data_IF_888199496089
#
_entry.id   IF_888199496089
#
_cell.length_a   1.000
_cell.length_b   1.000
_cell.length_c   1.000
_cell.angle_alpha   90.00
_cell.angle_beta   90.00
_cell.angle_gamma   90.00
#
_symmetry.space_group_name_H-M   'P 1'
#
loop_
_entity.id
_entity.type
_entity.pdbx_description
1 polymer ?
#
# COMPACT_ATOMS: atom_id res chain seq x y z
N UNK A 1 18.56 -3.78 -17.96
CA UNK A 1 18.57 -2.80 -17.23
C UNK A 1 18.98 -2.65 -15.94
N UNK A 2 20.33 -1.88 -15.34
CA UNK A 2 20.37 -1.80 -13.68
C UNK A 2 19.55 -1.31 -12.87
N UNK A 3 19.14 -1.85 -11.78
CA UNK A 3 18.35 -1.58 -10.73
C UNK A 3 18.55 -0.39 -10.44
N UNK A 4 19.94 0.64 -10.12
CA UNK A 4 20.00 1.80 -10.17
C UNK A 4 19.50 3.34 -11.15
N UNK A 5 19.51 2.29 -12.59
CA UNK A 5 18.53 2.84 -13.42
C UNK A 5 16.69 2.84 -13.22
N UNK A 6 16.74 1.63 -12.82
CA UNK A 6 15.37 1.34 -12.24
C UNK A 6 14.91 2.62 -11.28
N UNK A 7 15.74 2.77 -10.08
CA UNK A 7 15.43 3.53 -8.88
C UNK A 7 15.29 5.21 -9.54
N UNK A 8 16.52 5.33 -10.09
CA UNK A 8 16.28 6.43 -10.57
C UNK A 8 15.31 7.34 -11.30
N UNK A 9 14.74 6.08 -11.96
CA UNK A 9 13.72 6.70 -13.10
C UNK A 9 12.23 6.86 -11.84
N UNK A 10 12.16 5.90 -11.09
CA UNK A 10 11.26 5.53 -10.08
C UNK A 10 11.40 6.98 -9.03
N UNK A 11 11.96 7.57 -8.32
CA UNK A 11 12.27 8.35 -7.97
C UNK A 11 11.78 9.87 -8.77
N UNK A 12 12.14 10.19 -9.42
CA UNK A 12 12.15 11.17 -11.14
C UNK A 12 10.21 11.08 -10.80
N UNK A 13 9.68 9.92 -11.15
CA UNK A 13 8.31 9.88 -11.90
C UNK A 13 7.69 9.66 -10.08
N UNK A 14 8.00 8.94 -9.00
CA UNK A 14 7.06 9.24 -7.86
C UNK A 14 7.15 10.52 -6.63
N UNK A 15 8.58 10.71 -7.02
CA UNK A 15 8.33 12.13 -6.02
C UNK A 15 7.41 12.87 -5.37
N UNK A 16 6.53 13.21 -6.57
CA UNK A 16 5.07 14.14 -6.32
C UNK A 16 4.20 13.22 -6.07
N UNK A 17 4.05 12.19 -6.04
CA UNK A 17 3.11 10.92 -5.31
C UNK A 17 3.41 11.00 -4.13
N UNK A 18 5.31 10.74 -3.60
CA UNK A 18 5.48 10.76 -2.68
C UNK A 18 4.98 11.69 -1.71
N UNK A 19 5.52 12.98 -2.18
CA UNK A 19 5.34 14.34 -1.42
C UNK A 19 3.67 14.43 -1.35
N UNK A 20 2.48 14.03 -1.85
CA UNK A 20 1.28 13.68 -1.55
C UNK A 20 1.14 12.73 -0.47
N UNK A 21 1.66 11.45 -0.82
CA UNK A 21 1.34 10.69 0.87
C UNK A 21 1.83 11.21 1.58
N UNK A 22 3.34 11.95 1.51
CA UNK A 22 3.71 12.51 2.88
C UNK A 22 2.72 13.54 3.72
N UNK A 23 2.48 14.88 2.74
CA UNK A 23 2.24 15.51 3.30
C UNK A 23 0.67 15.42 3.80
N UNK A 24 -0.15 14.33 3.23
CA UNK A 24 -1.38 13.28 3.84
C UNK A 24 -1.05 12.93 5.10
N UNK A 25 -0.06 12.14 5.29
CA UNK A 25 -0.26 11.39 6.47
C UNK A 25 0.52 12.69 7.34
N UNK A 26 1.11 14.08 7.44
CA UNK A 26 1.81 14.73 8.00
C UNK A 26 0.47 15.66 8.93
N UNK A 27 -0.70 15.92 8.01
CA UNK A 27 -1.86 16.53 8.47
C UNK A 27 -2.76 15.39 9.02
N UNK A 28 -2.52 14.51 9.11
CA UNK A 28 -2.87 13.48 9.96
C UNK A 28 -2.61 13.36 11.44
N UNK A 29 -1.03 13.45 11.66
CA UNK A 29 0.06 13.29 12.73
C UNK A 29 -0.51 14.57 13.47
N UNK A 30 -0.74 15.90 12.91
CA UNK A 30 -0.68 17.17 12.67
C UNK A 30 -1.70 17.61 14.04
N UNK A 31 -3.11 17.34 13.22
CA UNK A 31 -4.28 17.98 13.41
C UNK A 31 -5.75 17.07 13.49
N UNK A 32 -5.97 15.86 14.07
CA UNK A 32 -7.34 15.12 14.54
C UNK A 32 -8.15 16.09 14.49
N UNK A 33 -8.31 16.98 14.73
CA UNK A 33 -9.59 17.77 15.65
C UNK A 33 -10.30 18.96 14.72
N UNK A 34 -8.78 20.14 13.73
CA UNK A 34 -9.55 20.84 13.16
C UNK A 34 -9.77 20.83 11.42
N UNK A 35 -9.95 19.09 10.52
CA UNK A 35 -10.45 19.32 9.72
C UNK A 35 -11.92 18.31 9.85
N UNK A 36 -13.26 19.08 9.61
CA UNK A 36 -14.18 18.73 10.13
C UNK A 36 -14.64 17.93 8.92
N UNK A 37 -14.10 17.29 8.27
CA UNK A 37 -14.44 16.12 7.29
C UNK A 37 -13.76 14.41 7.76
N UNK A 38 -13.25 14.59 9.15
CA UNK A 38 -13.52 13.47 10.06
C UNK A 38 -14.96 12.26 9.90
N UNK A 39 -14.32 11.20 8.91
CA UNK A 39 -15.76 10.46 9.05
C UNK A 39 -15.64 9.12 10.21
N UNK A 40 -16.55 9.56 10.91
CA UNK A 40 -16.71 9.16 12.19
C UNK A 40 -18.07 8.22 11.89
N UNK A 41 -17.80 6.77 12.37
CA UNK A 41 -18.76 5.48 12.49
C UNK A 41 -19.82 6.29 13.43
N UNK A 42 -21.00 5.89 12.61
CA UNK A 42 -22.61 6.45 13.00
C UNK A 42 -22.40 5.78 14.41
N UNK A 43 -22.79 6.50 14.95
CA UNK A 43 -23.24 6.02 16.49
C UNK A 43 -24.37 4.44 16.63
N UNK A 44 -25.10 4.68 15.67
CA UNK A 44 -26.21 3.40 16.49
C UNK A 44 -25.37 2.44 14.86
N UNK A 45 -24.35 2.50 14.68
CA UNK A 45 -23.86 0.56 13.91
C UNK A 45 -22.77 0.79 14.41
N UNK A 46 -22.42 1.55 16.10
CA UNK A 46 -21.19 1.53 16.67
C UNK A 46 -21.17 -0.15 17.93
N UNK A 47 -22.04 -0.53 18.31
CA UNK A 47 -22.82 -1.76 18.41
C UNK A 47 -21.86 -2.63 18.62
N UNK A 48 -21.18 -3.40 19.11
CA UNK A 48 -20.27 -4.26 18.57
C UNK A 48 -18.78 -4.10 18.27
N UNK A 49 -18.37 -3.12 17.95
CA UNK A 49 -17.25 -2.62 17.39
C UNK A 49 -16.43 -2.31 18.44
N UNK A 50 -15.28 -3.03 18.51
CA UNK A 50 -14.31 -2.72 19.52
C UNK A 50 -13.59 -1.53 20.06
N UNK A 51 -13.33 -0.81 18.84
CA UNK A 51 -12.90 0.64 19.19
C UNK A 51 -13.69 1.47 18.13
N UNK A 52 -14.78 1.80 18.82
CA UNK A 52 -16.24 2.83 18.18
C UNK A 52 -15.51 4.23 17.89
N UNK A 53 -15.19 4.55 18.83
CA UNK A 53 -14.11 6.57 18.79
C UNK A 53 -13.45 6.06 17.72
N UNK A 54 -12.80 5.15 16.99
CA UNK A 54 -11.35 5.30 15.88
C UNK A 54 -11.90 5.96 15.35
N UNK A 55 -10.60 7.47 14.42
CA UNK A 55 -11.00 7.99 13.50
C UNK A 55 -10.23 7.41 12.34
N UNK A 56 -11.54 6.97 11.39
CA UNK A 56 -11.13 6.34 9.60
C UNK A 56 -11.06 7.28 8.76
N UNK A 57 -9.50 7.99 8.00
CA UNK A 57 -9.22 8.68 6.91
C UNK A 57 -9.23 7.98 5.68
N UNK A 58 -9.61 7.96 4.61
CA UNK A 58 -9.19 7.18 3.81
C UNK A 58 -9.28 8.42 2.64
N UNK A 59 -8.11 8.47 1.90
CA UNK A 59 -7.21 8.93 0.86
C UNK A 59 -6.98 8.12 -0.21
N UNK A 60 -8.11 7.96 -1.44
CA UNK A 60 -7.75 7.63 -2.51
C UNK A 60 -7.09 8.27 -3.68
N UNK A 61 -6.09 7.56 -4.28
CA UNK A 61 -5.32 7.92 -5.27
C UNK A 61 -5.61 7.17 -6.04
N UNK A 62 -6.12 7.59 -7.64
CA UNK A 62 -5.99 7.11 -8.77
C UNK A 62 -5.00 7.54 -10.00
N UNK A 63 -4.09 6.31 -10.91
CA UNK A 63 -2.95 6.82 -11.38
C UNK A 63 -2.74 5.72 -12.75
N UNK A 64 -2.16 6.12 -13.85
CA UNK A 64 -2.07 5.10 -14.62
C UNK A 64 -0.72 4.10 -14.14
N UNK A 65 -0.75 2.64 -15.36
CA UNK A 65 -0.37 1.28 -14.88
C UNK A 65 1.30 1.98 -14.61
N UNK A 66 1.54 2.85 -16.16
CA UNK A 66 3.02 3.31 -15.60
C UNK A 66 3.43 3.79 -13.97
N UNK A 67 2.46 4.02 -13.75
CA UNK A 67 2.92 4.97 -11.99
C UNK A 67 3.03 3.97 -11.03
N UNK A 68 1.89 3.03 -11.82
CA UNK A 68 2.30 1.77 -10.84
C UNK A 68 3.67 1.07 -10.87
N UNK A 69 3.51 0.52 -11.86
CA UNK A 69 5.11 0.21 -12.12
C UNK A 69 6.05 0.39 -11.48
N UNK A 70 6.11 2.01 -11.88
CA UNK A 70 6.95 2.85 -11.23
C UNK A 70 7.12 2.77 -9.62
N UNK A 71 6.33 2.63 -8.94
CA UNK A 71 6.12 3.02 -7.45
C UNK A 71 6.39 1.66 -6.96
N UNK A 72 6.36 0.18 -7.80
CA UNK A 72 6.48 -0.74 -6.98
C UNK A 72 7.59 -1.64 -7.34
N UNK A 73 8.49 -0.44 -8.25
CA UNK A 73 10.32 -0.47 -8.57
C UNK A 73 11.01 -0.40 -7.22
N UNK A 74 10.27 1.08 -6.85
CA UNK A 74 10.56 1.85 -5.88
C UNK A 74 10.34 1.05 -4.46
N UNK A 75 9.52 0.30 -4.76
CA UNK A 75 9.16 -0.27 -2.77
C UNK A 75 9.96 -1.64 -3.19
N UNK A 76 9.96 -2.14 -4.40
CA UNK A 76 11.06 -3.64 -4.72
C UNK A 76 13.08 -3.07 -4.58
N UNK A 77 13.37 -1.89 -4.93
CA UNK A 77 14.76 -1.51 -5.03
C UNK A 77 15.31 -0.21 -4.47
N UNK A 78 13.82 0.28 -3.64
CA UNK A 78 14.21 1.31 -2.83
C UNK A 78 14.97 1.30 -1.12
N UNK A 79 14.93 -0.35 -1.14
CA UNK A 79 15.72 -0.14 0.05
C UNK A 79 14.61 -0.01 1.67
N UNK A 80 13.15 -0.25 1.64
CA UNK A 80 12.35 0.58 2.64
C UNK A 80 11.94 -0.52 3.73
N UNK A 81 12.81 -1.83 3.61
CA UNK A 81 12.59 -2.77 4.99
C UNK A 81 14.10 -3.84 5.02
N UNK A 82 14.77 -4.17 6.20
CA UNK A 82 15.51 -5.20 5.93
C UNK A 82 15.50 -5.82 5.20
N UNK A 83 16.68 -6.99 4.40
CA UNK A 83 16.35 -8.14 3.56
C UNK A 83 16.24 -8.99 4.78
N UNK A 84 16.58 -8.83 6.23
CA UNK A 84 16.51 -10.34 6.99
C UNK A 84 14.77 -10.56 7.31
N UNK A 85 13.89 -9.67 6.94
CA UNK A 85 12.48 -9.19 7.34
C UNK A 85 12.08 -10.60 6.53
N UNK A 86 11.61 -11.67 7.09
CA UNK A 86 10.47 -12.60 6.34
C UNK A 86 9.57 -12.49 5.55
N UNK A 87 8.42 -11.23 6.57
CA UNK A 87 7.44 -10.41 5.78
C UNK A 87 7.87 -9.78 4.87
N UNK A 88 8.82 -9.32 4.93
CA UNK A 88 9.23 -8.71 3.75
C UNK A 88 9.75 -9.50 2.67
N UNK A 89 10.49 -10.45 2.55
CA UNK A 89 10.99 -11.46 1.97
C UNK A 89 9.80 -12.61 0.89
N UNK A 90 8.86 -12.38 2.11
CA UNK A 90 7.55 -13.09 1.44
C UNK A 90 6.77 -12.02 0.58
N UNK A 91 6.71 -11.22 0.92
CA UNK A 91 6.10 -10.00 0.45
C UNK A 91 7.01 -9.67 -1.20
N UNK A 92 8.35 -9.84 -1.53
CA UNK A 92 8.80 -9.03 -2.41
C UNK A 92 9.22 -10.68 -3.34
N UNK A 93 8.86 -11.78 -2.89
CA UNK A 93 8.69 -13.23 -3.76
C UNK A 93 7.47 -12.56 -4.34
N UNK A 94 5.99 -12.50 -3.67
CA UNK A 94 4.93 -12.67 -4.21
C UNK A 94 4.79 -11.33 -5.36
N UNK A 95 5.76 -10.06 -4.88
CA UNK A 95 5.65 -9.13 -6.37
C UNK A 95 6.79 -9.16 -7.17
N UNK A 96 7.36 -10.47 -6.92
CA UNK A 96 8.36 -10.49 -7.63
C UNK A 96 7.45 -11.89 -9.21
N UNK A 97 6.52 -12.55 -8.18
CA UNK A 97 5.83 -13.61 -9.17
C UNK A 97 4.89 -13.24 -10.06
N UNK A 98 4.21 -11.56 -9.90
CA UNK A 98 3.66 -10.90 -10.79
C UNK A 98 4.11 -10.42 -12.03
N UNK A 99 3.76 -10.78 -12.88
CA UNK A 99 4.13 -10.67 -14.57
C UNK A 99 3.96 -9.17 -14.91
N UNK A 100 2.12 -9.25 -15.08
CA UNK A 100 1.26 -7.50 -15.25
C UNK A 100 0.70 -7.06 -14.16
N UNK A 101 -0.10 -5.98 -14.58
CA UNK A 101 -0.54 -5.29 -13.23
C UNK A 101 -2.09 -5.03 -14.09
N UNK A 102 -3.07 -6.11 -13.58
CA UNK A 102 -4.31 -5.64 -14.63
C UNK A 102 -4.85 -4.52 -13.72
N UNK A 103 -5.99 -4.56 -14.74
CA UNK A 103 -6.94 -3.35 -14.20
C UNK A 103 -7.62 -3.37 -12.80
N UNK A 104 -7.77 -2.40 -12.05
CA UNK A 104 -7.85 -2.32 -10.70
C UNK A 104 -6.86 -2.61 -9.59
N UNK A 105 -5.77 -2.55 -10.59
CA UNK A 105 -4.39 -2.92 -9.39
C UNK A 105 -4.76 -1.97 -8.37
N UNK A 106 -4.11 -1.88 -7.27
CA UNK A 106 -4.51 -1.30 -5.42
C UNK A 106 -2.50 -1.96 -5.10
N UNK A 107 -2.41 -0.88 -4.44
CA UNK A 107 -1.39 -0.55 -3.63
C UNK A 107 -2.43 0.13 -2.41
N UNK A 108 -1.98 -0.24 -1.30
CA UNK A 108 -2.90 0.02 0.01
C UNK A 108 -1.35 0.32 1.32
N UNK A 109 -1.35 1.61 1.75
CA UNK A 109 -1.02 2.20 2.81
C UNK A 109 -1.54 2.05 4.17
N UNK A 110 -1.98 1.06 4.65
CA UNK A 110 -2.82 1.73 6.05
C UNK A 110 -1.59 1.76 7.11
N UNK A 111 -2.29 3.06 7.76
CA UNK A 111 -1.32 3.23 8.99
C UNK A 111 -2.23 3.35 10.39
N UNK A 112 -1.35 2.47 11.12
CA UNK A 112 -2.16 2.36 12.52
C UNK A 112 -1.22 3.41 13.36
N UNK A 113 -2.10 4.11 14.49
CA UNK A 113 -1.63 4.81 15.58
C UNK A 113 -1.65 3.31 16.68
N UNK A 114 -0.68 3.18 17.98
CA UNK A 114 -0.89 2.55 18.46
C UNK A 114 -1.05 3.42 20.45
N UNK A 115 -2.23 3.00 20.39
CA UNK A 115 -3.02 4.35 21.77
C UNK A 115 -2.44 3.58 22.85
N UNK A 116 -2.09 2.52 22.76
CA UNK A 116 -1.33 1.84 24.20
C UNK A 116 -0.21 2.32 24.89
N UNK A 117 0.71 3.06 24.32
CA UNK A 117 2.24 3.25 24.56
C UNK A 117 1.54 4.21 24.99
N UNK A 118 0.99 4.72 26.56
CA UNK A 118 1.08 5.75 27.76
C UNK A 118 2.69 6.05 27.97
N UNK A 119 3.78 5.63 27.24
CA UNK A 119 4.72 5.04 27.89
C UNK A 119 5.91 4.92 27.25
N UNK A 120 6.71 6.19 26.80
CA UNK A 120 8.01 6.23 25.79
C UNK A 120 8.19 6.18 24.25
N UNK A 121 7.42 5.85 23.58
CA UNK A 121 7.47 6.60 22.28
C UNK A 121 6.69 7.64 21.42
N UNK A 122 7.70 8.66 21.94
CA UNK A 122 7.71 9.88 20.93
C UNK A 122 8.13 10.00 19.82
N UNK A 123 7.76 10.40 18.97
CA UNK A 123 8.03 10.55 17.20
C UNK A 123 7.02 9.53 16.50
N UNK A 124 7.74 9.44 15.55
CA UNK A 124 7.14 7.82 14.29
C UNK A 124 6.62 6.76 14.95
N UNK A 125 7.63 6.18 16.15
CA UNK A 125 7.51 5.19 16.52
C UNK A 125 6.20 4.49 17.07
N UNK A 126 5.15 5.36 17.53
CA UNK A 126 3.68 5.19 17.21
C UNK A 126 3.28 4.55 16.45
N UNK A 127 3.48 5.06 14.94
CA UNK A 127 3.02 4.10 13.97
C UNK A 127 3.23 2.96 13.32
N UNK A 128 2.32 2.31 13.06
CA UNK A 128 2.63 0.90 12.20
C UNK A 128 2.08 1.05 11.16
N UNK A 129 2.81 0.88 10.22
CA UNK A 129 2.50 1.11 8.01
C UNK A 129 2.33 -0.94 7.65
N UNK A 130 1.54 -0.82 7.38
CA UNK A 130 1.00 -2.26 6.53
C UNK A 130 0.90 -1.52 5.26
N UNK A 131 1.63 -2.51 4.31
CA UNK A 131 1.36 -1.99 2.63
C UNK A 131 1.01 -3.41 2.10
N UNK A 132 -0.11 -3.35 1.28
CA UNK A 132 -1.20 -4.21 0.89
C UNK A 132 -1.47 -4.01 -0.36
N UNK A 133 -0.87 -5.07 -1.36
CA UNK A 133 -0.46 -5.06 -2.71
C UNK A 133 -1.70 -5.90 -3.39
N UNK A 134 -2.54 -6.09 -4.37
CA UNK A 134 -3.20 -6.83 -5.11
C UNK A 134 -2.97 -6.58 -6.52
N UNK A 135 -2.56 -7.50 -7.55
CA UNK A 135 -2.20 -7.29 -9.29
C UNK A 135 -3.07 -6.93 -10.02
N UNK A 136 -4.49 -6.50 -9.18
CA UNK A 136 -6.15 -6.43 -10.12
C UNK A 136 -6.76 -7.72 -10.56
N UNK A 137 -8.05 -7.38 -11.47
CA UNK A 137 -8.52 -8.43 -11.79
C UNK A 137 -7.80 -9.25 -12.84
N UNK A 138 -7.80 -10.83 -12.43
CA UNK A 138 -7.26 -11.54 -13.58
C UNK A 138 -8.49 -11.51 -14.29
N UNK A 139 -7.41 -10.99 -15.87
CA UNK A 139 -8.61 -11.59 -16.92
C UNK A 139 -9.29 -13.20 -17.21
N UNK A 140 -11.04 -13.25 -17.07
CA UNK A 140 -11.22 -14.69 -16.88
C UNK A 140 -11.07 -15.58 -18.08
N UNK A 141 -9.59 -15.52 -19.15
CA UNK A 141 -9.03 -15.98 -20.20
C UNK A 141 -7.92 -16.24 -19.66
N UNK A 142 -7.17 -16.00 -18.78
CA UNK A 142 -5.67 -16.46 -18.17
C UNK A 142 -6.11 -17.86 -17.96
N UNK A 143 -7.27 -18.10 -17.08
CA UNK A 143 -7.94 -19.20 -16.81
C UNK A 143 -7.68 -20.26 -18.00
N UNK A 144 -8.34 -20.00 -19.19
CA UNK A 144 -8.49 -20.17 -20.37
C UNK A 144 -7.46 -21.09 -21.20
N UNK A 145 -6.38 -20.02 -21.29
CA UNK A 145 -4.88 -20.27 -21.68
C UNK A 145 -4.56 -21.24 -21.12
N UNK A 146 -4.17 -21.44 -19.76
CA UNK A 146 -3.70 -21.87 -19.03
C UNK A 146 -4.13 -23.57 -19.47
N UNK A 147 -5.39 -23.74 -19.17
CA UNK A 147 -6.00 -25.21 -20.01
C UNK A 147 -5.80 -25.76 -21.13
N UNK A 148 -6.11 -24.22 -21.82
CA UNK A 148 -5.30 -24.57 -23.41
C UNK A 148 -4.19 -25.45 -23.33
N UNK A 149 -3.00 -24.61 -22.98
CA UNK A 149 -1.63 -25.47 -22.67
C UNK A 149 -1.68 -26.73 -22.18
N UNK A 150 -2.39 -26.69 -21.12
CA UNK A 150 -2.32 -28.17 -20.45
C UNK A 150 -3.29 -29.79 -21.41
N UNK A 151 -4.04 -29.37 -22.11
CA UNK A 151 -4.74 -29.44 -22.97
C UNK A 151 -3.97 -30.11 -23.98
N UNK A 152 -3.05 -29.62 -24.50
CA UNK A 152 -2.06 -29.23 -25.73
C UNK A 152 -0.75 -30.56 -25.70
N UNK A 153 -0.70 -30.73 -24.41
CA UNK A 153 0.67 -31.79 -23.70
C UNK A 153 0.00 -32.59 -22.91
N UNK A 154 -1.20 -33.19 -23.80
CA UNK A 154 -1.58 -34.58 -23.32
C UNK A 154 -2.09 -35.57 -24.73
#
# INVERSE_FOLDING_TARGET
>A
MFEESKISIAQRVCTPLLAKLRNDLHRCVQDPEESDETTRLDPRASEGIATPMRHVRTRLYFTSESHIHTLMNLIRYGGLCSPDDQKWQRAMKFLSSVTEFNYMTQVVLMVYEDSRSEAGKEGTDRFHIELLFSPGLYPCFQTEKERIYETRFK
#
